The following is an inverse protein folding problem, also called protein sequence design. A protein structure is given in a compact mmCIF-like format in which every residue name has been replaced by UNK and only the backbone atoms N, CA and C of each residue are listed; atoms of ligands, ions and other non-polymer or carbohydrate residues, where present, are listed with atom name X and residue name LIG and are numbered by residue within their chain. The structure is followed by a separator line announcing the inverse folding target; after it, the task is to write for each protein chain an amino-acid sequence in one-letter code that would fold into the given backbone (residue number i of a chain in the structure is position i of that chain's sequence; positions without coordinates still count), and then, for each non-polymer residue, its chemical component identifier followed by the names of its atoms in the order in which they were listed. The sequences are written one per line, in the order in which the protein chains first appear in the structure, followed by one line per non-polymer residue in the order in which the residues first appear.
data_IF_824624326949
#
_entry.id   IF_824624326949
#
_cell.length_a   1.000
_cell.length_b   1.000
_cell.length_c   1.000
_cell.angle_alpha   90.00
_cell.angle_beta   90.00
_cell.angle_gamma   90.00
#
_symmetry.space_group_name_H-M   'P 1'
#
loop_
_entity.id
_entity.type
_entity.pdbx_description
1 polymer ?
#
# COMPACT_ATOMS: atom_id res chain seq x y z
N UNK A 1 -15.59 -17.57 -21.29
CA UNK A 1 -14.54 -17.61 -20.93
C UNK A 1 -14.86 -17.19 -20.13
N UNK A 2 -15.14 -17.42 -20.24
CA UNK A 2 -15.13 -17.05 -18.93
C UNK A 2 -14.55 -17.61 -18.48
N UNK A 3 -14.71 -17.98 -18.42
CA UNK A 3 -13.86 -18.15 -17.87
C UNK A 3 -13.39 -17.68 -17.22
N UNK A 4 -12.74 -17.82 -18.13
CA UNK A 4 -11.94 -17.10 -17.39
C UNK A 4 -12.67 -16.27 -16.70
N UNK A 5 -12.88 -16.25 -16.42
CA UNK A 5 -12.79 -15.16 -15.66
C UNK A 5 -12.51 -15.83 -14.83
N UNK A 6 -12.95 -16.56 -14.42
CA UNK A 6 -12.11 -16.63 -13.46
C UNK A 6 -11.05 -16.81 -13.14
N UNK A 7 -10.56 -16.82 -13.95
CA UNK A 7 -9.62 -16.08 -13.41
C UNK A 7 -9.60 -15.53 -13.09
N UNK A 8 -9.93 -14.52 -13.21
CA UNK A 8 -9.18 -13.84 -12.86
C UNK A 8 -9.72 -13.32 -11.90
N UNK A 9 -10.78 -13.49 -11.09
CA UNK A 9 -11.29 -13.30 -10.39
C UNK A 9 -10.44 -13.12 -9.62
N UNK A 10 -9.33 -12.98 -9.52
CA UNK A 10 -8.31 -12.67 -8.91
C UNK A 10 -8.14 -11.47 -8.74
N UNK A 11 -8.02 -10.57 -9.99
CA UNK A 11 -8.12 -9.09 -10.15
C UNK A 11 -9.20 -8.27 -8.86
N UNK A 12 -8.52 -7.88 -7.86
CA UNK A 12 -9.70 -7.55 -6.73
C UNK A 12 -10.10 -5.92 -7.15
N UNK A 13 -11.08 -5.57 -6.70
CA UNK A 13 -11.36 -4.20 -7.00
C UNK A 13 -9.81 -2.97 -6.43
N UNK A 14 -9.20 -3.61 -5.50
CA UNK A 14 -8.21 -2.51 -5.04
C UNK A 14 -6.94 -2.75 -6.15
N UNK A 15 -6.84 -3.83 -6.84
CA UNK A 15 -5.67 -3.91 -7.59
C UNK A 15 -5.86 -3.38 -8.71
N UNK A 16 -7.61 -3.00 -9.57
CA UNK A 16 -7.51 -2.40 -10.15
C UNK A 16 -7.66 -0.76 -10.21
N UNK A 17 -8.22 -0.57 -8.99
CA UNK A 17 -7.25 1.37 -8.61
C UNK A 17 -6.35 1.24 -8.30
N UNK A 18 -5.15 0.55 -8.01
CA UNK A 18 -3.51 1.06 -7.87
C UNK A 18 -3.29 0.57 -9.94
N UNK A 19 -3.27 -0.25 -10.30
CA UNK A 19 -3.45 0.16 -11.75
C UNK A 19 -3.40 1.34 -12.16
N UNK A 20 -4.28 1.70 -11.88
CA UNK A 20 -4.99 3.13 -12.72
C UNK A 20 -4.08 4.36 -11.99
N UNK A 21 -3.85 4.61 -10.06
CA UNK A 21 -3.11 5.31 -10.16
C UNK A 21 -1.85 5.17 -9.99
N UNK A 22 -1.14 3.67 -10.30
CA UNK A 22 0.06 4.26 -10.53
C UNK A 22 0.67 4.36 -11.87
N UNK A 23 -0.23 4.55 -13.10
CA UNK A 23 0.13 4.69 -13.69
C UNK A 23 0.20 6.92 -13.93
N UNK A 24 -0.81 7.58 -13.60
CA UNK A 24 -0.58 8.45 -12.87
C UNK A 24 0.56 8.76 -12.11
N UNK A 25 0.78 8.21 -11.19
CA UNK A 25 1.86 8.66 -10.40
C UNK A 25 3.07 8.06 -10.79
N UNK A 26 3.46 6.92 -11.93
CA UNK A 26 4.55 6.26 -12.44
C UNK A 26 4.75 7.71 -13.62
N UNK A 27 3.99 8.18 -14.66
CA UNK A 27 4.02 9.36 -15.15
C UNK A 27 4.62 10.58 -14.46
N UNK A 28 4.24 10.84 -13.33
CA UNK A 28 4.43 12.44 -12.83
C UNK A 28 5.95 12.18 -12.11
N UNK A 29 6.29 11.05 -11.47
CA UNK A 29 7.80 10.42 -11.50
C UNK A 29 8.36 10.72 -12.29
N UNK A 30 8.02 10.08 -13.27
CA UNK A 30 9.14 10.03 -14.28
C UNK A 30 9.68 11.24 -14.87
N UNK A 31 8.49 12.42 -15.03
CA UNK A 31 9.09 13.75 -15.24
C UNK A 31 10.39 14.40 -14.47
N UNK A 32 10.62 13.96 -13.31
CA UNK A 32 11.75 14.37 -12.95
C UNK A 32 12.54 12.85 -11.69
N UNK A 33 12.91 12.10 -12.12
CA UNK A 33 13.05 11.28 -10.91
C UNK A 33 14.36 11.51 -10.16
N UNK A 34 14.79 12.73 -10.13
CA UNK A 34 15.45 13.03 -9.65
C UNK A 34 14.38 13.59 -7.77
N UNK A 35 13.33 14.51 -8.30
CA UNK A 35 12.91 15.17 -7.34
C UNK A 35 11.54 14.61 -6.69
N UNK A 36 11.43 13.66 -7.49
CA UNK A 36 9.71 13.15 -6.91
C UNK A 36 9.83 11.65 -6.47
N UNK A 37 9.10 11.69 -5.32
CA UNK A 37 9.21 10.16 -4.35
C UNK A 37 7.70 10.27 -4.12
N UNK A 38 7.06 8.83 -4.30
CA UNK A 38 5.96 8.43 -3.71
C UNK A 38 5.90 7.31 -2.93
N UNK A 39 4.88 6.92 -2.34
CA UNK A 39 4.26 5.99 -1.39
C UNK A 39 3.16 5.57 -1.37
N UNK A 40 2.58 4.78 -1.48
CA UNK A 40 0.93 4.38 -1.75
C UNK A 40 0.76 3.52 -1.44
N UNK A 41 -0.26 3.30 -0.10
CA UNK A 41 -0.61 1.92 0.47
C UNK A 41 -2.29 1.85 0.75
N UNK A 42 -2.55 0.94 0.29
CA UNK A 42 -4.20 0.68 0.62
C UNK A 42 -4.01 -0.90 0.91
N UNK A 43 -5.76 -0.95 1.85
CA UNK A 43 -6.08 -2.07 1.92
C UNK A 43 -7.41 -2.05 1.52
N UNK A 44 -8.00 -3.38 1.88
CA UNK A 44 -9.63 -3.54 1.30
C UNK A 44 -9.63 -5.26 2.08
N UNK A 45 -11.07 -5.29 2.42
CA UNK A 45 -11.59 -6.28 3.11
C UNK A 45 -11.85 -7.02 2.44
N UNK A 46 -11.31 -8.29 2.37
CA UNK A 46 -12.15 -9.65 1.02
C UNK A 46 -13.55 -10.22 1.26
N UNK A 47 -13.79 -10.16 2.61
CA UNK A 47 -15.26 -10.35 2.51
C UNK A 47 -15.11 -12.10 3.40
N UNK A 48 -14.08 -12.41 3.32
CA UNK A 48 -13.58 -14.17 3.49
C UNK A 48 -13.48 -14.17 5.12
N UNK A 49 -13.46 -14.60 5.92
CA UNK A 49 -12.77 -15.02 7.34
C UNK A 49 -12.22 -16.25 7.24
N UNK A 50 -10.92 -16.08 8.16
CA UNK A 50 -10.73 -17.26 8.33
C UNK A 50 -11.28 -18.50 9.45
N UNK A 51 -10.57 -19.41 9.87
CA UNK A 51 -11.31 -20.52 10.48
C UNK A 51 -11.27 -19.72 12.44
N UNK A 52 -10.46 -19.14 12.58
CA UNK A 52 -10.55 -18.28 13.65
C UNK A 52 -11.57 -17.25 14.08
N UNK A 53 -12.04 -16.61 12.28
CA UNK A 53 -13.02 -15.85 12.65
C UNK A 53 -12.24 -14.10 11.73
N UNK A 54 -11.30 -14.44 11.79
CA UNK A 54 -10.33 -13.31 11.08
C UNK A 54 -10.39 -12.61 9.84
N UNK A 55 -10.73 -11.70 9.78
CA UNK A 55 -11.02 -10.82 8.75
C UNK A 55 -9.95 -10.64 7.85
N UNK A 56 -10.17 -11.63 6.15
CA UNK A 56 -9.10 -11.35 5.41
C UNK A 56 -8.78 -10.03 4.54
N UNK A 57 -7.81 -9.46 4.01
CA UNK A 57 -7.72 -8.24 3.46
C UNK A 57 -6.65 -8.38 1.80
N UNK A 58 -6.71 -7.92 1.16
CA UNK A 58 -6.08 -7.40 -0.18
C UNK A 58 -5.09 -6.47 0.13
N UNK A 59 -4.07 -5.97 0.10
CA UNK A 59 -2.84 -4.90 0.88
C UNK A 59 -1.94 -4.72 -0.66
N UNK A 60 -2.26 -3.36 -0.80
CA UNK A 60 -1.35 -3.27 -1.73
C UNK A 60 -0.28 -2.00 -1.26
N UNK A 61 0.80 -1.95 -2.01
CA UNK A 61 2.37 -0.89 -1.72
C UNK A 61 2.65 -0.80 -3.11
N UNK A 62 2.48 0.50 -3.04
CA UNK A 62 3.00 0.77 -4.56
C UNK A 62 4.44 1.93 -3.70
N UNK A 63 5.62 2.09 -4.69
CA UNK A 63 6.43 3.39 -4.21
C UNK A 63 7.53 3.47 -4.81
N UNK A 64 8.22 4.56 -5.24
CA UNK A 64 9.24 5.13 -6.36
C UNK A 64 9.82 6.54 -5.23
N UNK A 65 10.95 5.94 -6.02
CA UNK A 65 11.99 7.07 -5.43
C UNK A 65 13.24 7.06 -3.93
N UNK A 66 13.56 7.71 -3.56
CA UNK A 66 14.78 7.48 -2.42
C UNK A 66 13.81 7.31 -0.96
N UNK A 67 14.22 6.19 -0.32
CA UNK A 67 13.07 5.78 0.82
C UNK A 67 13.58 7.02 1.89
N UNK A 68 15.12 7.25 1.99
CA UNK A 68 15.64 8.20 2.91
C UNK A 68 14.62 9.30 3.21
N UNK A 69 14.09 9.76 1.59
CA UNK A 69 13.49 11.06 1.75
C UNK A 69 11.68 10.92 1.87
N UNK A 70 11.15 9.33 1.94
CA UNK A 70 10.22 9.29 2.18
C UNK A 70 10.29 9.20 3.61
N UNK A 71 11.39 8.47 4.25
CA UNK A 71 10.93 8.22 5.70
C UNK A 71 11.19 9.24 6.42
N UNK A 72 11.87 10.52 5.95
CA UNK A 72 12.01 11.32 6.53
C UNK A 72 10.25 12.47 6.99
N UNK A 73 10.14 12.42 5.50
CA UNK A 73 8.63 13.27 5.41
C UNK A 73 7.42 11.97 6.33
N UNK A 74 7.55 11.12 6.21
CA UNK A 74 6.79 9.72 7.31
C UNK A 74 7.14 10.50 8.72
N UNK A 75 8.17 10.71 8.84
CA UNK A 75 9.02 11.27 10.51
C UNK A 75 8.33 12.17 10.92
N UNK A 76 8.30 13.45 9.72
CA UNK A 76 7.38 14.46 10.07
C UNK A 76 5.77 14.37 10.59
N UNK A 77 5.45 13.59 9.24
CA UNK A 77 3.81 13.52 9.08
C UNK A 77 3.28 13.24 10.85
N UNK A 78 3.98 11.87 11.28
CA UNK A 78 4.37 11.16 12.30
C UNK A 78 4.20 12.02 13.59
N UNK A 79 4.63 13.42 13.54
CA UNK A 79 4.73 14.39 15.04
C UNK A 79 3.68 15.38 14.44
N UNK A 80 2.81 15.04 13.56
CA UNK A 80 1.65 16.21 13.71
C UNK A 80 0.42 15.12 13.61
N UNK A 81 0.42 13.69 12.96
CA UNK A 81 -0.99 12.95 12.96
C UNK A 81 -0.51 11.66 13.68
N UNK A 82 -1.83 11.53 14.45
CA UNK A 82 -1.54 10.68 15.49
C UNK A 82 -2.13 9.24 14.66
N UNK A 83 -3.03 9.27 13.73
CA UNK A 83 -3.06 8.04 13.20
C UNK A 83 -2.01 7.92 12.41
N UNK A 84 -1.39 8.50 11.30
CA UNK A 84 -0.16 8.24 10.73
C UNK A 84 0.85 7.55 11.90
N UNK A 85 1.55 8.12 12.85
CA UNK A 85 2.35 7.86 13.63
C UNK A 85 1.93 6.40 14.39
N UNK A 86 0.37 5.83 14.53
CA UNK A 86 0.16 4.42 15.17
C UNK A 86 0.34 3.49 13.92
N UNK A 87 0.23 3.97 12.87
CA UNK A 87 0.19 3.07 11.60
C UNK A 87 1.96 2.42 11.71
N UNK A 88 2.54 3.59 11.35
CA UNK A 88 3.96 2.96 11.38
C UNK A 88 4.70 2.29 12.75
N UNK A 89 4.32 3.03 14.32
CA UNK A 89 4.95 2.51 15.25
C UNK A 89 3.94 1.23 14.93
N UNK A 90 3.08 0.70 14.95
CA UNK A 90 2.69 -0.92 15.45
C UNK A 90 3.50 -1.27 14.18
N UNK A 91 3.17 -1.40 12.90
CA UNK A 91 4.07 -2.00 12.25
C UNK A 91 5.10 -2.28 11.98
N UNK A 92 6.07 -1.26 12.63
CA UNK A 92 7.42 -1.16 13.30
C UNK A 92 7.72 -2.40 14.14
N UNK A 93 6.77 -2.51 15.21
CA UNK A 93 7.26 -3.50 16.59
C UNK A 93 6.32 -4.37 15.84
N UNK A 94 5.39 -4.60 15.17
CA UNK A 94 4.66 -5.78 14.79
C UNK A 94 6.62 -6.93 13.72
N UNK A 95 6.89 -5.52 13.08
CA UNK A 95 8.14 -6.37 11.94
C UNK A 95 9.14 -6.94 13.10
N UNK A 96 9.07 -6.25 13.83
CA UNK A 96 10.46 -6.36 15.07
C UNK A 96 10.17 -7.94 16.00
N UNK A 97 8.90 -7.71 15.98
CA UNK A 97 8.62 -9.33 17.57
C UNK A 97 8.50 -10.41 16.48
N UNK A 98 8.38 -10.32 14.99
CA UNK A 98 8.46 -11.32 14.45
C UNK A 98 9.68 -11.98 13.72
N UNK A 99 10.10 -11.14 14.35
CA UNK A 99 11.94 -11.94 13.44
C UNK A 99 12.80 -12.90 14.72
#
# INVERSE_FOLDING_TARGET
MAEKENNQRHESTIDKYFDRTADCYKAWAEEDEEGRNFLQIASETTGDTDEEGNQGYDFHIACFGKSSVLASGIAQAMERDEFVRSIILTAARTFLMNK
#
